data_IF_980620128207
#
_entry.id   IF_980620128207
#
_cell.length_a   1.000
_cell.length_b   1.000
_cell.length_c   1.000
_cell.angle_alpha   90.00
_cell.angle_beta   90.00
_cell.angle_gamma   90.00
#
_symmetry.space_group_name_H-M   'P 1'
#
loop_
_entity.id
_entity.type
_entity.pdbx_description
1 polymer ?
#
# COMPACT_ATOMS: atom_id res chain seq x y z
N UNK A 1 8.15 9.63 -2.42
CA UNK A 1 6.89 9.09 -3.49
C UNK A 1 5.71 10.08 -3.63
N UNK A 2 4.91 9.78 -4.88
CA UNK A 2 3.66 11.08 -5.46
C UNK A 2 2.75 11.34 -4.26
N UNK A 3 2.98 10.50 -3.31
CA UNK A 3 1.28 10.42 -2.25
C UNK A 3 1.78 11.21 -1.36
N UNK A 4 2.85 12.07 -1.02
CA UNK A 4 2.34 13.48 -0.17
C UNK A 4 0.88 13.63 0.33
N UNK A 5 0.54 13.65 1.25
CA UNK A 5 1.05 13.93 2.67
C UNK A 5 0.52 12.21 2.77
N UNK A 6 -0.17 11.49 2.53
CA UNK A 6 -0.58 10.41 2.66
C UNK A 6 -0.13 8.95 2.87
N UNK A 7 1.42 9.08 2.26
CA UNK A 7 2.36 7.86 2.26
C UNK A 7 3.77 8.57 1.74
N UNK A 8 4.58 8.93 2.90
CA UNK A 8 5.79 9.16 2.83
C UNK A 8 6.72 7.96 3.16
N UNK A 9 8.05 7.21 2.37
CA UNK A 9 8.51 6.68 2.66
C UNK A 9 10.05 7.64 3.33
N UNK A 10 10.56 7.54 4.44
CA UNK A 10 11.44 7.47 4.83
C UNK A 10 13.18 7.15 4.31
N UNK A 11 13.79 7.25 3.68
CA UNK A 11 14.82 7.11 3.19
C UNK A 11 16.06 6.78 4.17
N UNK A 12 15.94 7.67 5.49
CA UNK A 12 17.00 6.87 6.16
C UNK A 12 16.32 5.72 7.22
N UNK A 13 15.47 5.71 7.48
CA UNK A 13 14.53 4.25 8.10
C UNK A 13 13.98 3.13 7.60
N UNK A 14 13.60 3.81 6.16
CA UNK A 14 13.00 2.98 5.44
C UNK A 14 11.62 2.72 6.00
N UNK A 15 11.02 3.36 6.80
CA UNK A 15 9.81 3.03 7.50
C UNK A 15 9.16 4.29 6.56
N UNK A 16 7.47 3.70 6.79
CA UNK A 16 6.51 4.56 5.90
C UNK A 16 5.98 5.01 7.10
N UNK A 17 5.04 6.29 6.61
CA UNK A 17 4.65 7.85 7.57
C UNK A 17 3.93 7.99 6.83
N UNK A 18 2.77 9.35 7.53
CA UNK A 18 2.11 10.02 6.83
C UNK A 18 0.70 9.38 7.16
N UNK A 19 -0.08 10.28 6.68
CA UNK A 19 -1.58 10.02 7.33
C UNK A 19 -2.24 8.67 7.12
N UNK A 20 -2.08 7.99 5.70
CA UNK A 20 -2.30 7.09 6.32
C UNK A 20 -2.22 6.04 6.96
N UNK A 21 -0.45 5.88 7.03
CA UNK A 21 0.09 4.88 7.49
C UNK A 21 -0.62 5.89 9.32
N UNK A 22 -0.77 6.83 10.01
CA UNK A 22 -1.35 7.07 11.06
C UNK A 22 -2.47 6.07 11.78
N UNK A 23 -3.15 6.05 10.51
CA UNK A 23 -4.76 5.62 10.49
C UNK A 23 -5.09 4.25 10.41
N UNK A 24 -3.46 3.42 9.40
CA UNK A 24 -3.68 2.02 9.62
C UNK A 24 -3.63 1.50 10.98
N UNK A 25 -1.98 2.53 11.38
CA UNK A 25 -2.13 2.01 13.18
C UNK A 25 -2.89 1.81 13.96
N UNK A 26 -4.18 3.10 13.98
CA UNK A 26 -4.99 3.38 14.61
C UNK A 26 -6.09 2.25 14.68
N UNK A 27 -6.17 2.01 13.54
CA UNK A 27 -6.69 0.56 13.11
C UNK A 27 -6.64 -0.61 13.59
N UNK A 28 -5.35 -0.95 13.55
CA UNK A 28 -4.53 -2.14 13.62
C UNK A 28 -4.54 -2.04 15.12
N UNK A 29 -4.53 -1.17 16.19
CA UNK A 29 -4.36 -1.16 17.45
C UNK A 29 -6.05 -1.33 18.22
N UNK A 30 -7.16 -0.83 17.24
CA UNK A 30 -8.14 -0.87 17.60
C UNK A 30 -9.12 -2.52 17.24
N UNK A 31 -8.77 -2.71 16.38
CA UNK A 31 -9.20 -3.79 15.95
C UNK A 31 -8.22 -5.38 16.39
N UNK A 32 -6.96 -4.98 17.09
CA UNK A 32 -5.94 -5.91 17.43
C UNK A 32 -5.66 -6.90 16.07
N UNK A 33 -5.16 -6.27 14.96
CA UNK A 33 -4.35 -6.80 14.11
C UNK A 33 -2.67 -6.36 13.82
N UNK A 34 -1.91 -7.27 12.68
CA UNK A 34 -0.71 -6.63 12.75
C UNK A 34 -1.06 -6.90 11.50
N UNK A 35 -0.10 -5.80 10.16
CA UNK A 35 0.31 -5.83 8.78
C UNK A 35 1.93 -5.49 8.17
N UNK A 36 2.10 -5.98 7.33
CA UNK A 36 3.26 -5.54 6.48
C UNK A 36 2.46 -4.87 5.46
N UNK A 37 3.64 -3.61 5.29
CA UNK A 37 3.79 -2.56 3.94
C UNK A 37 4.53 -3.47 2.86
N UNK A 38 3.69 -3.61 1.86
CA UNK A 38 4.52 -4.37 0.67
C UNK A 38 4.04 -3.37 -0.57
N UNK A 39 5.24 -2.63 -1.25
CA UNK A 39 4.49 -1.80 -2.57
C UNK A 39 3.87 -3.27 -3.97
N UNK A 40 3.50 -2.52 -4.64
CA UNK A 40 3.26 -3.61 -5.77
C UNK A 40 4.61 -3.53 -6.51
N UNK A 41 4.73 -4.96 -7.41
CA UNK A 41 5.70 -5.04 -7.99
C UNK A 41 6.14 -4.22 -9.06
N UNK A 42 5.25 -3.41 -9.80
CA UNK A 42 5.44 -2.53 -11.10
C UNK A 42 5.31 -1.21 -10.62
N UNK A 43 4.72 -1.08 -9.15
CA UNK A 43 4.58 0.32 -8.13
C UNK A 43 3.54 1.27 -8.80
N UNK A 44 2.68 0.58 -9.49
CA UNK A 44 1.80 1.15 -10.14
C UNK A 44 0.14 0.62 -9.84
N UNK A 45 -0.82 1.31 -9.78
CA UNK A 45 -2.05 1.08 -9.47
C UNK A 45 -2.89 -0.26 -9.96
N UNK A 46 -2.87 -0.16 -11.21
CA UNK A 46 -3.24 -1.32 -11.94
C UNK A 46 -4.44 -0.94 -13.04
N UNK A 47 -3.80 -1.58 -14.32
CA UNK A 47 -4.87 -1.67 -15.63
C UNK A 47 -5.55 -3.23 -15.58
N UNK A 48 -6.93 -2.70 -16.24
CA UNK A 48 -7.46 -4.01 -16.75
C UNK A 48 -7.03 -4.62 -18.16
N UNK A 49 -6.59 -6.28 -18.17
CA UNK A 49 -6.31 -6.87 -19.16
C UNK A 49 -7.57 -7.00 -19.62
N UNK A 50 -7.37 -7.75 -21.14
CA UNK A 50 -8.34 -8.19 -21.93
C UNK A 50 -9.25 -9.51 -21.42
N UNK A 51 -8.58 -10.09 -20.49
CA UNK A 51 -9.22 -11.13 -19.70
C UNK A 51 -9.62 -10.86 -17.75
N UNK A 52 -9.72 -9.92 -17.75
CA UNK A 52 -10.32 -9.45 -16.91
C UNK A 52 -9.47 -9.81 -15.47
N UNK A 53 -8.04 -9.45 -15.95
CA UNK A 53 -6.98 -9.70 -15.07
C UNK A 53 -6.40 -8.27 -14.82
N UNK A 54 -6.06 -7.64 -13.34
CA UNK A 54 -5.46 -6.66 -13.43
C UNK A 54 -3.88 -6.57 -13.12
N UNK A 55 -3.49 -5.71 -13.16
CA UNK A 55 -1.61 -5.35 -12.83
C UNK A 55 -1.77 -4.49 -11.75
N UNK A 56 -0.53 -4.13 -11.30
CA UNK A 56 -0.61 -2.94 -10.58
C UNK A 56 -1.09 -3.49 -8.87
N UNK A 57 -1.33 -2.88 -7.89
CA UNK A 57 -1.76 -3.23 -6.57
C UNK A 57 -3.10 -3.43 -6.64
N UNK A 58 -4.48 -3.26 -7.47
CA UNK A 58 -5.61 -4.09 -7.94
C UNK A 58 -5.27 -5.35 -8.35
N UNK A 59 -4.19 -5.79 -9.02
CA UNK A 59 -3.51 -7.24 -9.37
C UNK A 59 -3.08 -7.81 -8.02
N UNK A 60 -2.36 -7.11 -7.67
CA UNK A 60 -1.51 -8.28 -5.91
C UNK A 60 -2.95 -8.26 -5.55
N UNK A 61 -3.98 -7.79 -5.40
CA UNK A 61 -4.86 -8.08 -4.42
C UNK A 61 -5.83 -9.27 -4.39
N UNK A 62 -6.34 -9.07 -6.21
CA UNK A 62 -6.57 -10.13 -7.08
C UNK A 62 -6.11 -11.51 -6.71
N UNK A 63 -5.07 -11.68 -6.55
CA UNK A 63 -4.16 -12.95 -6.46
C UNK A 63 -3.62 -13.24 -5.58
N UNK A 64 -3.67 -12.49 -3.84
CA UNK A 64 -3.52 -12.95 -3.19
C UNK A 64 -4.31 -14.14 -2.06
#
# INVERSE_FOLDING_TARGET
>A
LPWNPFVVLDNETHNYTGFTIDLLQELAHGLNFTYEMTSPPDGQWGIEGKNKSWTGLVGQLQHR
#
